data_IF_111932948498
#
_entry.id   IF_111932948498
#
_cell.length_a   1.000
_cell.length_b   1.000
_cell.length_c   1.000
_cell.angle_alpha   90.00
_cell.angle_beta   90.00
_cell.angle_gamma   90.00
#
_symmetry.space_group_name_H-M   'P 1'
#
loop_
_entity.id
_entity.type
_entity.pdbx_description
1 polymer ?
#
# COMPACT_ATOMS: atom_id res chain seq x y z
N UNK A 1 -7.86 -6.87 11.79
CA UNK A 1 -6.72 -6.56 12.61
C UNK A 1 -5.78 -6.90 11.11
N UNK A 2 -5.38 -5.05 10.49
CA UNK A 2 -4.14 -5.25 9.40
C UNK A 2 -3.01 -4.92 10.23
N UNK A 3 -1.62 -5.52 9.98
CA UNK A 3 -0.27 -4.59 10.89
C UNK A 3 0.20 -4.89 9.26
N UNK A 4 0.77 -3.15 9.15
CA UNK A 4 1.53 -2.94 7.87
C UNK A 4 2.81 -2.26 8.20
N UNK A 5 4.41 -3.04 7.58
CA UNK A 5 5.49 -2.18 8.14
C UNK A 5 6.01 -1.63 7.11
N UNK A 6 6.46 -0.15 7.08
CA UNK A 6 6.23 0.91 5.96
C UNK A 6 7.98 0.80 6.21
N UNK A 7 8.51 0.43 4.83
CA UNK A 7 10.40 1.25 4.51
C UNK A 7 10.00 2.00 3.59
N UNK A 8 10.48 3.01 4.40
CA UNK A 8 11.01 4.17 2.98
C UNK A 8 12.63 4.61 2.70
N UNK A 9 13.12 4.75 1.54
CA UNK A 9 14.29 5.09 1.27
C UNK A 9 14.19 6.61 0.87
N UNK A 10 14.54 7.77 1.19
CA UNK A 10 14.97 9.28 0.75
C UNK A 10 15.93 9.66 0.81
N UNK A 11 16.37 10.62 0.01
CA UNK A 11 17.35 11.21 -0.53
C UNK A 11 17.01 13.17 -0.34
N UNK A 12 18.43 13.90 0.24
CA UNK A 12 18.64 14.94 0.29
C UNK A 12 18.55 15.43 -0.67
N UNK A 13 17.90 17.00 -0.88
CA UNK A 13 18.61 17.33 -2.03
C UNK A 13 18.60 18.90 -1.68
N UNK A 14 19.21 19.90 -2.60
CA UNK A 14 18.77 21.20 -2.52
C UNK A 14 17.97 21.84 -3.42
N UNK A 15 17.61 22.78 -3.14
CA UNK A 15 16.82 23.65 -3.75
C UNK A 15 16.32 24.94 -3.29
N UNK A 16 16.52 26.04 -3.99
CA UNK A 16 16.52 27.21 -3.69
C UNK A 16 17.29 27.92 -2.51
N UNK A 17 18.53 27.35 -1.82
CA UNK A 17 19.24 27.16 -1.14
C UNK A 17 18.97 26.36 0.20
N UNK A 18 17.95 25.89 0.26
CA UNK A 18 17.33 25.00 1.45
C UNK A 18 16.94 23.41 0.84
N UNK A 19 17.68 22.84 1.85
CA UNK A 19 17.61 21.31 1.75
C UNK A 19 16.18 20.66 2.25
N UNK A 20 15.62 19.66 1.06
CA UNK A 20 14.29 18.68 1.51
C UNK A 20 14.59 17.81 1.17
N UNK A 21 13.67 16.69 1.38
CA UNK A 21 13.45 15.26 1.52
C UNK A 21 12.82 14.84 0.57
N UNK A 22 13.32 13.94 -0.87
CA UNK A 22 12.66 13.13 -1.76
C UNK A 22 12.82 11.92 -1.52
N UNK A 23 11.52 11.33 -1.33
CA UNK A 23 11.44 9.57 -1.29
C UNK A 23 11.74 9.33 -2.65
N UNK A 24 12.52 8.15 -2.63
CA UNK A 24 12.85 7.42 -3.86
C UNK A 24 12.03 6.21 -4.21
N UNK A 25 11.77 5.35 -2.94
CA UNK A 25 11.38 4.47 -3.24
C UNK A 25 10.33 4.25 -1.59
N UNK A 26 9.11 3.57 -1.46
CA UNK A 26 8.25 3.38 -0.55
C UNK A 26 7.79 1.92 -0.77
N UNK A 27 8.44 0.78 0.46
CA UNK A 27 8.00 -0.16 0.53
C UNK A 27 6.73 -0.69 1.12
N UNK A 28 5.87 -0.95 0.88
CA UNK A 28 4.76 -1.44 2.09
C UNK A 28 4.44 -3.40 2.07
N UNK A 29 4.31 -3.50 3.28
CA UNK A 29 4.29 -5.26 3.31
C UNK A 29 3.09 -5.11 4.42
N UNK A 30 1.67 -5.87 4.14
CA UNK A 30 0.32 -6.04 4.68
C UNK A 30 0.70 -7.26 5.43
N UNK A 31 -0.31 -7.63 6.42
CA UNK A 31 -0.08 -8.89 6.75
C UNK A 31 -1.53 -8.90 7.69
N UNK A 32 -2.57 -9.08 7.02
CA UNK A 32 -3.85 -8.86 7.41
C UNK A 32 -3.46 -10.39 8.58
N UNK A 33 -4.44 -10.50 9.91
CA UNK A 33 -4.39 -11.22 10.60
C UNK A 33 -6.05 -12.57 9.88
N UNK A 34 -6.88 -11.57 9.06
CA UNK A 34 -8.05 -12.34 8.43
C UNK A 34 -8.08 -11.95 7.01
N UNK A 35 -8.33 -12.83 6.06
CA UNK A 35 -8.76 -12.09 4.61
C UNK A 35 -10.03 -12.96 4.35
N UNK A 36 -10.77 -11.75 4.07
CA UNK A 36 -12.33 -12.44 3.29
C UNK A 36 -12.24 -11.72 2.13
N UNK A 37 -13.22 -12.45 0.75
CA UNK A 37 -13.16 -12.14 -0.09
C UNK A 37 -14.80 -12.11 -0.47
N UNK A 38 -14.80 -11.27 -0.99
CA UNK A 38 -16.80 -11.30 -1.39
C UNK A 38 -16.76 -10.76 -2.70
N UNK A 39 -16.98 -11.59 -3.87
CA UNK A 39 -17.03 -11.08 -5.63
C UNK A 39 -19.12 -10.78 -5.78
N UNK A 40 -19.28 -9.76 -6.28
CA UNK A 40 -20.92 -9.46 -6.20
C UNK A 40 -21.07 -10.06 -8.13
N UNK A 41 -21.95 -9.64 -8.87
CA UNK A 41 -22.24 -9.88 -9.71
C UNK A 41 -21.51 -11.57 -10.39
N UNK A 42 -21.35 -12.12 -9.76
CA UNK A 42 -20.59 -13.22 -10.66
C UNK A 42 -21.63 -14.35 -11.07
N UNK A 43 -21.49 -14.69 -12.03
CA UNK A 43 -22.20 -15.40 -13.34
C UNK A 43 -23.17 -14.87 -13.43
N UNK A 44 -23.31 -13.69 -14.10
CA UNK A 44 -24.66 -12.42 -14.47
C UNK A 44 -25.54 -12.51 -13.07
N UNK A 45 -25.02 -12.83 -11.85
CA UNK A 45 -26.12 -12.43 -10.61
C UNK A 45 -26.65 -13.58 -10.49
N UNK A 46 -26.21 -14.86 -10.87
CA UNK A 46 -26.80 -15.97 -10.28
C UNK A 46 -26.43 -16.61 -8.62
N UNK A 47 -27.04 -16.06 -8.02
CA UNK A 47 -27.12 -16.48 -6.59
C UNK A 47 -26.58 -17.35 -5.79
N UNK A 48 -26.84 -19.09 -6.23
CA UNK A 48 -26.00 -19.99 -6.18
C UNK A 48 -24.53 -20.38 -6.44
N UNK A 49 -24.75 -20.33 -8.05
CA UNK A 49 -23.29 -19.97 -8.31
C UNK A 49 -22.63 -18.84 -7.63
N UNK A 50 -22.91 -17.88 -7.14
CA UNK A 50 -22.44 -16.71 -7.02
C UNK A 50 -21.68 -17.12 -5.38
N UNK A 51 -22.78 -17.88 -4.68
CA UNK A 51 -22.30 -18.29 -2.97
C UNK A 51 -21.66 -19.18 -3.03
N UNK A 52 -21.63 -20.16 -3.86
CA UNK A 52 -20.26 -21.23 -3.86
C UNK A 52 -19.26 -21.12 -4.21
N UNK A 53 -19.12 -19.76 -5.21
CA UNK A 53 -17.59 -19.63 -5.76
C UNK A 53 -17.26 -18.65 -4.63
N UNK A 54 -17.91 -17.81 -3.74
CA UNK A 54 -17.61 -16.95 -2.71
C UNK A 54 -17.20 -18.03 -1.48
N UNK A 55 -17.41 -18.87 -1.40
CA UNK A 55 -17.25 -19.84 -0.74
C UNK A 55 -15.80 -20.94 -0.73
N UNK A 56 -16.02 -21.00 -1.93
CA UNK A 56 -14.77 -21.69 -2.13
C UNK A 56 -12.92 -21.03 -2.30
N UNK A 57 -13.55 -19.57 -2.68
CA UNK A 57 -12.79 -18.27 -2.53
C UNK A 57 -12.45 -18.10 -0.91
N UNK A 58 -13.33 -17.75 -0.39
CA UNK A 58 -12.87 -17.76 1.32
C UNK A 58 -11.98 -18.56 1.74
N UNK A 59 -12.06 -20.03 1.31
CA UNK A 59 -12.11 -20.77 1.76
C UNK A 59 -10.29 -21.08 1.67
N UNK A 60 -9.72 -20.65 0.19
CA UNK A 60 -8.66 -20.42 0.05
C UNK A 60 -8.01 -18.71 -0.07
N UNK A 61 -8.46 -18.03 0.78
CA UNK A 61 -8.61 -16.60 0.76
C UNK A 61 -6.98 -16.25 0.79
N UNK A 62 -6.49 -16.68 2.25
CA UNK A 62 -5.12 -16.64 2.12
C UNK A 62 -3.98 -16.91 1.18
N UNK A 63 -4.14 -18.20 0.56
CA UNK A 63 -3.55 -18.45 -0.80
C UNK A 63 -3.28 -17.19 -1.73
N UNK A 64 -4.49 -17.55 -1.92
CA UNK A 64 -5.27 -15.96 -2.90
C UNK A 64 -5.09 -14.88 -2.93
N UNK A 65 -4.69 -14.38 -1.67
CA UNK A 65 -4.35 -13.05 -1.32
C UNK A 65 -2.95 -12.62 -1.24
N UNK A 66 -2.14 -13.90 -1.28
CA UNK A 66 -0.59 -13.79 -1.26
C UNK A 66 -0.22 -13.60 -2.73
N UNK A 67 -0.65 -14.31 -3.66
CA UNK A 67 -0.50 -13.82 -4.66
C UNK A 67 -0.43 -12.66 -5.34
N UNK A 68 -1.93 -11.60 -4.75
CA UNK A 68 -2.72 -10.79 -5.11
C UNK A 68 -1.66 -9.64 -4.31
N UNK A 69 -1.12 -9.94 -2.71
CA UNK A 69 -0.52 -8.70 -2.05
C UNK A 69 0.84 -8.32 -3.18
N UNK A 70 1.65 -8.84 -3.60
CA UNK A 70 2.67 -8.47 -4.56
C UNK A 70 2.60 -7.25 -5.02
N UNK A 71 1.30 -7.51 -6.39
CA UNK A 71 1.29 -6.30 -6.65
C UNK A 71 0.12 -5.10 -6.17
N UNK A 72 -0.16 -5.76 -5.09
CA UNK A 72 -0.87 -4.29 -4.33
C UNK A 72 -0.15 -3.51 -3.75
N UNK A 73 0.87 -4.69 -2.98
CA UNK A 73 2.40 -3.71 -2.03
C UNK A 73 2.62 -2.60 -3.13
N UNK A 74 3.18 -3.08 -4.19
CA UNK A 74 4.19 -2.25 -5.21
C UNK A 74 2.98 -0.89 -5.51
N UNK A 75 2.06 -1.25 -5.79
CA UNK A 75 1.17 -0.21 -6.25
C UNK A 75 0.99 0.76 -5.29
N UNK A 76 0.46 0.41 -3.77
CA UNK A 76 0.03 1.12 -2.82
C UNK A 76 1.82 2.03 -2.67
N UNK A 77 2.82 1.60 -2.67
CA UNK A 77 4.03 1.91 -2.60
C UNK A 77 4.33 3.18 -3.62
N UNK A 78 3.88 3.09 -5.08
CA UNK A 78 4.31 4.04 -5.75
C UNK A 78 3.19 5.40 -5.30
N UNK A 79 1.59 5.15 -4.79
CA UNK A 79 1.09 5.88 -4.17
C UNK A 79 1.48 6.41 -3.21
N UNK A 80 1.93 5.62 -2.31
CA UNK A 80 2.76 6.42 -0.76
C UNK A 80 3.91 7.20 -0.91
N UNK A 81 4.62 6.49 -2.24
CA UNK A 81 5.87 7.76 -2.48
C UNK A 81 5.65 8.95 -3.20
N UNK A 82 4.49 8.89 -4.12
CA UNK A 82 4.32 10.47 -4.45
C UNK A 82 3.38 11.12 -3.50
N UNK A 83 2.71 10.65 -2.77
CA UNK A 83 2.04 11.26 -1.16
C UNK A 83 3.02 11.93 -0.32
N UNK A 84 4.04 11.56 -0.19
CA UNK A 84 5.06 11.87 0.42
C UNK A 84 5.79 12.98 -0.08
N UNK A 85 6.20 12.93 -1.20
CA UNK A 85 6.92 13.40 -2.14
C UNK A 85 6.19 15.13 -2.54
N UNK A 86 4.88 14.98 -2.46
CA UNK A 86 4.32 16.32 -2.41
C UNK A 86 4.30 16.91 -0.98
N UNK A 87 4.38 16.08 0.20
CA UNK A 87 4.40 17.01 1.31
C UNK A 87 5.83 17.43 1.18
N UNK A 88 6.84 16.80 1.59
CA UNK A 88 8.09 16.92 1.53
C UNK A 88 9.04 17.93 0.57
N UNK A 89 7.94 17.89 -0.46
CA UNK A 89 8.69 18.58 -1.50
C UNK A 89 8.30 19.59 -1.20
N UNK A 90 7.57 20.58 0.40
CA UNK A 90 7.09 21.85 0.72
C UNK A 90 7.15 22.50 1.65
N UNK A 91 8.10 21.23 2.25
CA UNK A 91 8.78 21.05 3.88
C UNK A 91 10.46 21.08 4.05
N UNK A 92 10.86 22.55 4.18
CA UNK A 92 12.43 22.00 4.21
C UNK A 92 12.91 20.97 5.01
N UNK A 93 13.81 19.94 5.28
CA UNK A 93 14.16 19.02 5.93
C UNK A 93 14.61 19.42 7.10
N UNK A 94 15.21 20.71 7.99
CA UNK A 94 15.62 20.98 8.71
C UNK A 94 14.12 21.59 9.74
N UNK A 95 12.97 21.39 9.13
CA UNK A 95 11.60 21.40 9.86
C UNK A 95 11.08 20.02 10.33
N UNK A 96 11.19 19.11 9.20
CA UNK A 96 10.73 17.78 9.68
C UNK A 96 11.63 17.25 10.18
N UNK A 97 12.93 17.67 10.40
CA UNK A 97 14.02 16.95 11.72
C UNK A 97 14.84 18.00 12.36
N UNK A 98 14.26 19.04 13.21
CA UNK A 98 14.63 19.96 13.96
C UNK A 98 16.37 19.56 14.58
N UNK A 99 17.57 20.22 14.19
CA UNK A 99 18.42 19.70 14.98
C UNK A 99 18.29 20.29 16.96
N UNK A 100 18.67 19.12 17.26
CA UNK A 100 18.74 19.51 19.38
C UNK A 100 19.34 20.09 19.62
#
# INVERSE_FOLDING_TARGET
NLRTQNTYYGEKYERDGEIYMRIKKYDVKFTPEKVLLNFDNLFDGDTILGSQMNQFLNQNADLLFKELQAPYEETFGLVFAKIANDVFSQVPFRMIFPES
#
